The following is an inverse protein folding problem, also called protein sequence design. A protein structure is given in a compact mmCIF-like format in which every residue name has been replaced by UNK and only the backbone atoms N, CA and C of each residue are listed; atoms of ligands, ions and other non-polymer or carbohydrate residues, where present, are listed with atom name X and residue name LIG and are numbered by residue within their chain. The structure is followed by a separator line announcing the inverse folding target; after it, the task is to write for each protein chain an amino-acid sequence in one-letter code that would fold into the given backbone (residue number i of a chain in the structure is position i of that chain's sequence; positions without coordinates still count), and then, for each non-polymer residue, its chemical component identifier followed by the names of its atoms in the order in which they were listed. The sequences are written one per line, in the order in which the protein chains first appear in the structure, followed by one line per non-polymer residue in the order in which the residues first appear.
data_IF_712535121356
#
_entry.id   IF_712535121356
#
_cell.length_a   1.000
_cell.length_b   1.000
_cell.length_c   1.000
_cell.angle_alpha   90.00
_cell.angle_beta   90.00
_cell.angle_gamma   90.00
#
_symmetry.space_group_name_H-M   'P 1'
#
loop_
_entity.id
_entity.type
_entity.pdbx_description
1 polymer ?
#
# COMPACT_ATOMS: atom_id res chain seq x y z
N UNK A 1 -17.89 -29.76 -0.99
CA UNK A 1 -18.36 -29.05 -0.22
C UNK A 1 -17.68 -27.51 -0.15
N UNK A 2 -18.84 -26.53 -0.54
CA UNK A 2 -18.23 -25.39 -0.27
C UNK A 2 -17.60 -24.69 0.78
N UNK A 3 -16.88 -23.74 0.95
CA UNK A 3 -16.28 -23.61 1.84
C UNK A 3 -16.60 -23.10 3.14
N UNK A 4 -16.35 -23.26 4.36
CA UNK A 4 -17.40 -22.27 5.45
C UNK A 4 -16.24 -21.03 5.43
N UNK A 5 -15.44 -20.44 4.88
CA UNK A 5 -15.14 -19.59 4.96
C UNK A 5 -15.77 -18.07 4.39
N UNK A 6 -16.29 -17.55 4.57
CA UNK A 6 -16.91 -16.24 3.70
C UNK A 6 -16.29 -15.80 2.94
N UNK A 7 -15.15 -15.29 3.37
CA UNK A 7 -14.09 -14.70 2.21
C UNK A 7 -13.52 -16.15 0.94
N UNK A 8 -13.92 -16.78 1.18
CA UNK A 8 -13.29 -17.64 0.20
C UNK A 8 -14.26 -17.69 -0.78
N UNK A 9 -16.06 -18.36 -0.06
CA UNK A 9 -17.03 -18.14 -0.78
C UNK A 9 -17.22 -16.76 -2.09
N UNK A 10 -16.78 -15.72 -1.39
CA UNK A 10 -16.39 -14.79 -2.62
C UNK A 10 -15.53 -14.65 -3.40
N UNK A 11 -14.41 -15.56 -3.21
CA UNK A 11 -13.11 -15.58 -4.14
C UNK A 11 -12.32 -14.69 -3.47
N UNK A 12 -12.07 -14.44 -2.08
CA UNK A 12 -11.16 -13.26 -1.46
C UNK A 12 -9.94 -14.46 -0.56
N UNK A 13 -9.06 -14.74 -1.49
CA UNK A 13 -8.09 -15.89 -0.69
C UNK A 13 -7.15 -15.18 0.31
N UNK A 14 -7.51 -13.55 0.06
CA UNK A 14 -6.82 -12.89 1.23
C UNK A 14 -7.10 -11.81 1.45
N UNK A 15 -6.99 -11.47 2.91
CA UNK A 15 -7.13 -9.12 3.17
C UNK A 15 -5.82 -9.14 2.98
N UNK A 16 -6.19 -7.58 2.77
CA UNK A 16 -5.14 -6.89 2.56
C UNK A 16 -5.63 -5.47 3.36
N UNK A 17 -4.08 -4.20 4.07
CA UNK A 17 -4.72 -3.12 4.39
C UNK A 17 -5.30 -2.43 3.38
N UNK A 18 -5.04 -2.59 2.08
CA UNK A 18 -5.96 -1.91 1.30
C UNK A 18 -7.32 -1.88 0.81
N UNK A 19 -7.62 -3.39 0.88
CA UNK A 19 -8.81 -4.41 0.81
C UNK A 19 -10.00 -3.96 2.41
N UNK A 20 -9.43 -3.49 2.93
CA UNK A 20 -9.85 -3.12 4.47
C UNK A 20 -9.85 -1.51 4.37
N UNK A 21 -9.20 -1.02 3.59
CA UNK A 21 -8.93 0.20 3.76
C UNK A 21 -10.67 0.84 2.66
N UNK A 22 -10.16 0.06 1.43
CA UNK A 22 -11.44 0.07 0.47
C UNK A 22 -13.14 -0.12 1.07
N UNK A 23 -13.05 -0.80 2.00
CA UNK A 23 -14.88 -1.39 2.92
C UNK A 23 -14.71 -0.65 3.55
N UNK A 24 -13.97 -0.18 4.48
CA UNK A 24 -14.14 1.06 5.04
C UNK A 24 -14.56 2.48 4.45
N UNK A 25 -13.97 2.91 3.54
CA UNK A 25 -14.02 4.25 2.92
C UNK A 25 -15.31 4.00 2.15
N UNK A 26 -15.21 3.00 1.23
CA UNK A 26 -16.16 3.04 0.01
C UNK A 26 -16.50 1.63 -0.37
N UNK A 27 -17.43 0.98 0.68
CA UNK A 27 -18.30 -0.58 0.43
C UNK A 27 -18.79 -1.00 -0.59
N UNK A 28 -19.18 0.25 -1.38
CA UNK A 28 -19.73 -0.11 -2.20
C UNK A 28 -18.79 -0.26 -3.70
N UNK A 29 -17.87 0.02 -3.78
CA UNK A 29 -16.70 -0.03 -4.70
C UNK A 29 -16.30 -1.23 -4.14
N UNK A 30 -15.73 -1.51 -3.17
CA UNK A 30 -15.27 -2.59 -2.28
C UNK A 30 -16.21 -4.35 -3.33
N UNK A 31 -17.22 -4.03 -3.23
CA UNK A 31 -18.66 -4.97 -3.34
C UNK A 31 -17.91 -5.09 -5.17
N UNK A 32 -17.92 -3.67 -5.64
CA UNK A 32 -18.15 -3.69 -7.05
C UNK A 32 -16.69 -4.81 -7.45
N UNK A 33 -15.69 -4.24 -7.23
CA UNK A 33 -14.37 -4.64 -7.24
C UNK A 33 -14.04 -6.26 -7.26
N UNK A 34 -14.38 -6.52 -5.67
CA UNK A 34 -14.04 -7.99 -5.11
C UNK A 34 -14.34 -9.06 -4.95
N UNK A 35 -16.19 -8.64 -5.16
CA UNK A 35 -17.56 -9.34 -5.22
C UNK A 35 -17.90 -9.84 -6.82
N UNK A 36 -18.21 -8.26 -7.57
CA UNK A 36 -18.86 -8.52 -8.70
C UNK A 36 -18.12 -8.27 -10.12
N UNK A 37 -16.35 -8.07 -9.82
CA UNK A 37 -15.61 -8.40 -10.73
C UNK A 37 -15.18 -6.79 -11.81
N UNK A 38 -15.59 -6.25 -10.90
CA UNK A 38 -15.43 -4.75 -11.60
C UNK A 38 -14.04 -4.45 -11.87
N UNK A 39 -13.81 -3.68 -12.88
CA UNK A 39 -11.86 -3.42 -12.75
C UNK A 39 -11.73 -2.27 -12.53
N UNK A 40 -11.05 -1.93 -11.60
CA UNK A 40 -10.38 -0.82 -11.15
C UNK A 40 -9.70 0.31 -12.11
N UNK A 41 -9.88 1.42 -12.24
CA UNK A 41 -8.47 2.35 -12.60
C UNK A 41 -7.67 2.44 -11.32
N UNK A 42 -6.43 2.22 -12.15
CA UNK A 42 -4.73 2.69 -11.29
C UNK A 42 -5.07 3.80 -12.15
N UNK A 43 -4.18 5.18 -10.63
CA UNK A 43 -4.00 6.32 -10.96
C UNK A 43 -2.51 6.47 -10.99
N UNK A 44 -1.74 7.22 -12.34
CA UNK A 44 -0.74 7.08 -12.63
C UNK A 44 0.36 7.65 -11.53
N UNK A 45 0.04 8.61 -10.31
CA UNK A 45 0.45 8.57 -8.86
C UNK A 45 1.11 7.79 -8.27
N UNK A 46 0.36 6.38 -8.66
CA UNK A 46 0.73 5.10 -7.92
C UNK A 46 2.49 4.56 -8.39
N UNK A 47 2.40 4.66 -9.79
CA UNK A 47 3.28 4.62 -10.73
C UNK A 47 4.67 5.35 -10.52
N UNK A 48 4.62 6.66 -10.06
CA UNK A 48 5.14 7.31 -9.35
C UNK A 48 6.10 7.16 -8.46
N UNK A 49 5.07 6.65 -7.31
CA UNK A 49 5.56 6.15 -5.89
C UNK A 49 6.40 5.03 -6.02
N UNK A 50 5.89 3.96 -6.65
CA UNK A 50 6.52 2.66 -7.17
C UNK A 50 7.94 3.21 -7.73
N UNK A 51 8.38 3.77 -8.97
CA UNK A 51 9.25 4.34 -9.53
C UNK A 51 10.48 4.76 -8.43
N UNK A 52 9.92 6.24 -7.86
CA UNK A 52 11.06 6.44 -7.38
C UNK A 52 11.45 5.33 -5.82
N UNK A 53 10.46 4.57 -4.93
CA UNK A 53 11.02 4.03 -3.68
C UNK A 53 11.82 2.85 -4.91
N UNK A 54 11.61 2.27 -5.78
CA UNK A 54 12.18 0.97 -6.54
C UNK A 54 13.91 2.02 -6.62
N UNK A 55 14.05 2.95 -7.44
CA UNK A 55 15.57 3.69 -7.29
C UNK A 55 15.79 4.42 -6.01
N UNK A 56 15.07 4.52 -5.13
CA UNK A 56 15.36 5.04 -4.15
C UNK A 56 16.37 3.55 -3.24
N UNK A 57 15.78 2.67 -3.36
CA UNK A 57 15.96 1.38 -2.78
C UNK A 57 17.82 0.99 -3.64
N UNK A 58 17.59 0.81 -5.25
CA UNK A 58 18.92 0.42 -5.77
C UNK A 58 19.91 1.90 -5.15
N UNK A 59 19.63 2.77 -4.96
CA UNK A 59 20.50 3.84 -4.95
C UNK A 59 21.19 3.69 -3.20
N UNK A 60 20.41 3.21 -2.01
CA UNK A 60 20.38 2.90 -0.93
C UNK A 60 21.78 1.91 -0.86
N UNK A 61 21.06 0.62 -1.64
CA UNK A 61 21.87 -0.59 -1.73
C UNK A 61 23.44 -0.61 -2.39
N UNK A 62 23.35 0.03 -3.43
CA UNK A 62 25.26 0.76 -4.01
C UNK A 62 24.90 2.30 -4.04
N UNK A 63 25.78 2.29 -2.85
CA UNK A 63 25.83 4.18 -2.53
C UNK A 63 26.88 4.55 -3.88
N UNK A 64 27.85 3.88 -4.93
CA UNK A 64 28.52 4.24 -5.65
C UNK A 64 27.59 4.68 -6.97
N UNK A 65 26.20 3.86 -6.90
CA UNK A 65 25.23 4.00 -8.29
C UNK A 65 25.71 5.36 -8.63
N UNK A 66 25.73 5.96 -10.03
CA UNK A 66 25.79 7.31 -11.01
C UNK A 66 24.13 7.52 -10.59
N UNK A 67 24.28 9.18 -10.85
CA UNK A 67 22.97 9.99 -10.90
C UNK A 67 22.28 9.09 -12.27
N UNK A 68 22.93 9.36 -12.97
CA UNK A 68 22.81 8.59 -14.41
C UNK A 68 21.98 7.33 -14.37
N UNK A 69 22.85 6.59 -13.57
CA UNK A 69 21.55 5.26 -13.75
C UNK A 69 20.77 4.88 -12.60
N UNK A 70 20.95 6.10 -11.59
CA UNK A 70 19.56 6.03 -10.43
C UNK A 70 18.37 6.57 -11.84
N UNK A 71 19.06 7.59 -12.50
CA UNK A 71 17.63 7.99 -13.38
C UNK A 71 17.27 6.97 -14.14
N UNK A 72 17.90 5.88 -14.80
CA UNK A 72 17.88 5.11 -15.25
C UNK A 72 16.85 4.05 -14.70
N UNK A 73 16.88 4.14 -13.55
CA UNK A 73 15.69 3.07 -13.14
C UNK A 73 14.44 3.66 -12.48
N UNK A 74 14.27 5.19 -12.27
CA UNK A 74 13.69 5.74 -11.72
C UNK A 74 12.67 5.96 -12.71
N UNK A 75 13.17 6.16 -14.51
CA UNK A 75 12.32 6.69 -15.40
C UNK A 75 11.96 4.69 -15.96
N UNK A 76 12.79 4.08 -16.10
CA UNK A 76 12.65 2.72 -16.24
C UNK A 76 11.38 2.30 -15.71
N UNK A 77 11.41 1.75 -14.38
CA UNK A 77 10.56 1.71 -13.61
C UNK A 77 8.92 2.05 -13.68
N UNK A 78 9.09 4.07 -14.20
CA UNK A 78 7.80 4.24 -14.38
C UNK A 78 7.19 4.30 -15.41
N UNK A 79 8.21 3.65 -16.90
CA UNK A 79 7.56 3.37 -18.28
C UNK A 79 6.73 2.00 -17.88
N UNK A 80 8.08 1.25 -17.79
CA UNK A 80 7.48 0.05 -17.15
C UNK A 80 6.28 -0.89 -17.14
N UNK A 81 5.85 0.10 -15.93
CA UNK A 81 4.15 0.00 -15.20
C UNK A 81 3.35 0.89 -16.05
N UNK A 82 4.06 1.87 -16.65
CA UNK A 82 2.58 2.24 -17.51
C UNK A 82 2.11 1.46 -19.03
N UNK A 83 3.15 1.12 -19.48
CA UNK A 83 3.12 -0.47 -20.33
C UNK A 83 2.01 -1.41 -19.80
N UNK A 84 2.39 -1.71 -18.61
CA UNK A 84 1.85 -3.40 -18.39
C UNK A 84 0.26 -2.80 -17.57
N UNK A 85 -0.31 -1.62 -17.79
CA UNK A 85 -1.26 -0.43 -17.48
C UNK A 85 -1.73 -0.32 -18.37
N UNK A 86 -1.47 -0.64 -20.30
CA UNK A 86 -1.98 -0.22 -21.05
C UNK A 86 -1.59 1.61 -21.43
N UNK A 87 -1.23 2.17 -20.82
CA UNK A 87 -1.20 3.36 -20.19
C UNK A 87 0.07 4.26 -21.59
N UNK A 88 -0.64 4.93 -22.58
CA UNK A 88 0.92 5.39 -23.35
C UNK A 88 1.76 6.59 -22.59
N UNK A 89 2.80 6.17 -22.72
CA UNK A 89 3.65 7.60 -22.01
C UNK A 89 3.53 8.81 -22.51
N UNK A 90 2.70 8.83 -23.75
CA UNK A 90 2.90 10.35 -24.56
C UNK A 90 1.12 10.83 -23.55
N UNK A 91 0.63 9.50 -22.62
CA UNK A 91 -1.01 10.39 -21.69
C UNK A 91 -0.35 11.69 -20.87
N UNK A 92 -0.54 12.29 -20.83
CA UNK A 92 -0.62 13.92 -20.56
C UNK A 92 -0.21 13.67 -18.82
N UNK A 93 -1.29 12.77 -18.24
CA UNK A 93 -1.07 12.67 -17.16
C UNK A 93 0.16 11.97 -16.49
N UNK A 94 0.49 10.80 -17.25
CA UNK A 94 1.76 9.97 -17.02
C UNK A 94 3.02 11.13 -17.27
N UNK A 95 2.54 11.93 -18.77
CA UNK A 95 3.80 13.21 -18.51
C UNK A 95 4.42 14.08 -17.70
N UNK A 96 3.18 13.97 -17.09
CA UNK A 96 3.27 15.44 -15.99
C UNK A 96 3.69 14.56 -14.70
N UNK A 97 3.73 13.20 -14.00
CA UNK A 97 3.86 12.59 -13.08
C UNK A 97 5.22 12.50 -13.58
N UNK A 98 6.03 12.13 -14.83
CA UNK A 98 7.06 11.59 -15.30
C UNK A 98 7.87 12.67 -15.04
N UNK A 99 7.44 14.01 -15.75
CA UNK A 99 8.75 15.61 -15.23
C UNK A 99 8.50 16.06 -13.74
N UNK A 100 8.03 15.06 -13.22
CA UNK A 100 8.36 15.27 -11.30
C UNK A 100 8.99 14.01 -10.71
N UNK A 101 9.42 13.31 -11.37
CA UNK A 101 10.47 11.86 -11.00
C UNK A 101 11.30 12.33 -9.78
N UNK A 102 12.28 13.27 -10.45
CA UNK A 102 13.36 13.25 -9.65
C UNK A 102 13.33 13.92 -8.64
N UNK A 103 11.90 15.24 -8.77
CA UNK A 103 11.86 16.12 -7.47
C UNK A 103 11.49 15.02 -6.42
N UNK A 104 10.76 14.30 -6.47
CA UNK A 104 9.96 13.17 -5.78
C UNK A 104 11.09 12.39 -5.19
N UNK A 105 12.12 11.44 -5.90
CA UNK A 105 13.20 11.06 -5.55
C UNK A 105 14.32 12.04 -4.98
N UNK A 106 14.73 13.00 -5.04
CA UNK A 106 15.71 13.92 -4.22
C UNK A 106 15.32 14.24 -2.90
N UNK A 107 13.84 13.94 -2.84
CA UNK A 107 13.08 14.12 -1.09
C UNK A 107 13.20 13.13 -0.89
N UNK A 108 12.88 12.12 -1.28
CA UNK A 108 12.80 10.68 -0.79
C UNK A 108 14.82 10.50 -0.04
N UNK A 109 15.30 10.57 -1.26
CA UNK A 109 16.67 10.38 -0.75
C UNK A 109 17.59 10.97 0.20
N UNK A 110 16.97 12.43 0.65
CA UNK A 110 17.40 13.12 1.40
C UNK A 110 17.16 12.73 2.68
N UNK A 111 15.56 11.80 3.04
CA UNK A 111 15.52 11.35 4.21
C UNK A 111 15.84 10.06 4.55
N UNK A 112 16.36 9.14 3.27
CA UNK A 112 16.80 7.72 3.72
C UNK A 112 17.99 7.57 3.67
N UNK A 113 19.13 8.79 3.23
CA UNK A 113 20.56 8.54 3.07
C UNK A 113 21.20 8.29 4.16
N UNK A 114 20.59 8.42 5.25
CA UNK A 114 21.77 8.39 6.67
C UNK A 114 21.15 6.90 7.46
N UNK A 115 20.44 6.48 6.71
CA UNK A 115 19.57 5.04 7.32
C UNK A 115 20.20 3.70 7.15
N UNK A 116 21.02 4.00 6.36
CA UNK A 116 21.93 2.58 5.80
C UNK A 116 21.15 2.16 4.91
N UNK A 117 21.88 0.24 4.52
CA UNK A 117 20.82 -0.39 3.97
C UNK A 117 19.72 -1.46 4.62
N UNK A 118 18.56 -1.29 4.20
CA UNK A 118 17.67 -1.85 4.77
C UNK A 118 17.52 -3.39 4.97
N UNK A 119 17.32 -3.82 5.73
CA UNK A 119 17.79 -5.69 6.40
C UNK A 119 16.55 -5.95 5.52
N UNK A 120 15.23 -5.67 4.86
CA UNK A 120 14.37 -6.34 3.93
C UNK A 120 13.97 -5.11 2.75
N UNK A 121 13.60 -5.19 1.92
CA UNK A 121 12.93 -4.28 0.84
C UNK A 121 11.32 -5.32 0.38
N UNK A 122 10.61 -4.71 -0.14
CA UNK A 122 9.07 -5.16 -0.43
C UNK A 122 9.04 -6.67 0.19
N UNK A 123 9.06 -6.56 1.48
CA UNK A 123 9.06 -7.49 2.72
C UNK A 123 7.42 -8.09 2.71
N UNK A 124 7.60 -9.37 1.82
CA UNK A 124 6.01 -10.22 1.54
C UNK A 124 5.82 -10.46 3.07
N UNK A 125 4.68 -10.40 3.55
CA UNK A 125 4.40 -10.69 4.64
C UNK A 125 3.12 -11.70 4.45
N UNK A 126 2.68 -12.54 5.21
CA UNK A 126 1.34 -13.79 4.80
C UNK A 126 1.19 -14.50 6.02
N UNK A 127 0.10 -13.96 7.18
CA UNK A 127 -0.06 -14.37 8.05
C UNK A 127 -2.16 -13.74 8.60
N UNK A 128 -1.85 -14.92 9.62
CA UNK A 128 -3.76 -14.22 10.37
C UNK A 128 -3.78 -13.59 11.10
N UNK A 129 -4.53 -12.68 11.25
CA UNK A 129 -4.64 -11.60 12.78
C UNK A 129 -4.71 -12.12 13.41
N UNK A 130 -5.98 -13.40 13.68
CA UNK A 130 -6.74 -13.44 14.85
C UNK A 130 -7.35 -14.87 14.70
N UNK A 131 -7.67 -15.30 15.33
CA UNK A 131 -8.00 -16.80 15.30
C UNK A 131 -9.54 -16.77 14.64
N UNK A 132 -10.50 -16.48 15.18
CA UNK A 132 -11.22 -16.01 14.40
C UNK A 132 -11.82 -15.09 12.60
N UNK A 133 -10.70 -15.13 12.26
CA UNK A 133 -10.23 -14.65 11.31
C UNK A 133 -9.53 -15.42 10.31
N UNK A 134 -10.85 -16.48 9.24
CA UNK A 134 -9.92 -17.55 8.77
C UNK A 134 -9.19 -16.85 7.49
N UNK A 135 -9.13 -15.89 7.21
CA UNK A 135 -8.16 -15.60 5.85
C UNK A 135 -7.36 -14.75 6.31
N UNK A 136 -5.69 -15.22 6.01
CA UNK A 136 -4.60 -14.65 6.00
C UNK A 136 -4.48 -12.94 5.40
N UNK A 137 -4.15 -12.36 5.87
CA UNK A 137 -3.33 -11.17 5.75
C UNK A 137 -2.14 -10.89 4.92
N UNK A 138 -2.34 -10.39 3.07
CA UNK A 138 -1.22 -10.63 2.76
C UNK A 138 -0.58 -8.59 2.56
N UNK A 139 0.34 -8.59 2.60
CA UNK A 139 1.43 -7.31 2.23
C UNK A 139 2.67 -7.24 2.16
N UNK A 140 2.95 -6.25 1.71
CA UNK A 140 4.62 -5.88 1.41
C UNK A 140 4.63 -4.66 1.67
N UNK A 141 5.88 -5.07 2.84
CA UNK A 141 6.53 -3.46 3.74
C UNK A 141 7.45 -3.37 2.84
N UNK A 142 7.41 -1.94 2.72
CA UNK A 142 8.29 -0.62 1.59
C UNK A 142 9.57 -1.68 2.20
N UNK A 143 10.18 -1.05 3.32
CA UNK A 143 11.77 -1.20 3.81
C UNK A 143 11.29 -1.38 5.64
N UNK A 144 12.28 -2.57 5.77
CA UNK A 144 12.56 -2.51 7.02
C UNK A 144 13.79 -2.74 7.50
N UNK A 145 14.12 -1.56 8.33
CA UNK A 145 15.41 -1.45 9.11
C UNK A 145 15.85 -1.82 10.34
N UNK A 146 16.77 -1.79 10.93
CA UNK A 146 17.35 -2.26 12.04
C UNK A 146 15.98 -2.06 13.06
N UNK A 147 15.90 -0.86 13.28
CA UNK A 147 15.02 -0.45 14.40
C UNK A 147 13.77 0.53 13.65
N UNK A 148 13.42 0.23 12.80
CA UNK A 148 12.09 0.69 11.75
C UNK A 148 11.42 -0.05 10.88
N UNK A 149 10.16 0.30 10.38
CA UNK A 149 9.59 -0.28 9.07
C UNK A 149 9.53 1.27 9.20
N UNK A 150 9.47 1.46 7.23
CA UNK A 150 9.42 2.43 6.94
C UNK A 150 8.38 2.51 5.70
N UNK A 151 7.77 3.09 5.71
CA UNK A 151 6.52 3.17 4.39
C UNK A 151 6.29 4.96 3.47
N UNK A 152 7.09 4.46 2.54
CA UNK A 152 7.38 5.84 1.44
C UNK A 152 5.85 6.24 0.78
N UNK A 153 5.32 7.11 0.95
CA UNK A 153 4.07 7.65 0.31
C UNK A 153 4.67 9.01 -0.47
N UNK A 154 4.46 8.57 -1.86
CA UNK A 154 4.61 10.07 -2.65
C UNK A 154 3.28 10.94 -2.55
N UNK A 155 3.33 12.04 -2.55
CA UNK A 155 1.68 12.83 -2.72
C UNK A 155 2.13 14.27 -3.19
N UNK A 156 1.22 14.32 -3.81
CA UNK A 156 1.47 16.42 -4.04
C UNK A 156 0.73 17.56 -3.42
N UNK A 157 0.74 16.73 -2.05
CA UNK A 157 0.11 18.31 -1.01
C UNK A 157 0.51 17.24 -0.04
N UNK A 158 1.26 17.96 0.84
CA UNK A 158 2.00 16.88 2.17
C UNK A 158 0.77 17.25 3.30
N UNK A 159 0.62 16.12 3.70
CA UNK A 159 -0.90 16.10 4.94
C UNK A 159 -0.40 16.07 6.06
N UNK A 160 -1.00 17.37 6.89
CA UNK A 160 -0.81 17.95 8.61
C UNK A 160 -0.77 16.70 9.00
N UNK A 161 -1.13 15.03 9.10
CA UNK A 161 -0.92 14.08 9.95
C UNK A 161 -1.09 12.99 9.36
N UNK A 162 -0.55 12.01 9.75
CA UNK A 162 -0.51 10.63 9.10
C UNK A 162 -2.08 10.27 9.23
N UNK A 163 -2.60 9.70 7.75
CA UNK A 163 -4.09 9.33 7.59
C UNK A 163 -4.18 7.58 7.91
N UNK A 164 -5.36 7.96 8.35
CA UNK A 164 -5.94 6.89 8.84
C UNK A 164 -5.60 5.26 8.12
N UNK A 165 -5.42 5.61 6.99
CA UNK A 165 -5.14 4.48 6.33
C UNK A 165 -4.00 4.22 6.08
N UNK A 166 -2.68 4.96 6.21
CA UNK A 166 -1.33 4.33 6.20
C UNK A 166 -1.41 3.69 7.54
N UNK A 167 -2.03 4.41 8.71
CA UNK A 167 -2.24 3.80 10.06
C UNK A 167 -2.07 2.17 10.11
N UNK A 168 -3.30 1.96 9.93
CA UNK A 168 -4.45 0.80 10.08
C UNK A 168 -2.89 -0.05 9.08
N UNK A 169 -2.43 0.07 7.82
CA UNK A 169 -1.33 -0.11 7.11
C UNK A 169 -0.03 -0.84 7.99
N UNK A 170 0.57 0.19 8.39
CA UNK A 170 1.70 -0.31 9.24
C UNK A 170 1.00 -0.80 10.24
N UNK A 171 -0.06 -0.65 11.47
CA UNK A 171 -0.40 -1.53 12.48
C UNK A 171 -0.55 -3.16 12.09
N UNK A 172 -1.35 -3.54 10.70
CA UNK A 172 -0.85 -5.04 10.30
C UNK A 172 0.30 -5.11 10.28
N UNK A 173 1.62 -4.47 9.69
CA UNK A 173 2.89 -4.71 9.36
C UNK A 173 3.58 -4.81 11.00
N UNK A 174 3.19 -4.30 11.86
CA UNK A 174 3.89 -4.28 13.30
C UNK A 174 3.57 -5.72 13.58
N UNK A 175 2.93 -6.90 13.37
CA UNK A 175 2.75 -7.86 13.77
C UNK A 175 4.25 -8.95 13.14
N UNK A 176 4.75 -8.64 12.06
CA UNK A 176 5.67 -9.11 11.76
C UNK A 176 7.18 -8.79 12.05
N UNK A 177 7.27 -7.45 12.84
CA UNK A 177 8.52 -7.16 13.53
C UNK A 177 7.97 -6.23 14.21
N UNK A 178 7.47 -6.89 15.91
CA UNK A 178 6.95 -6.32 16.80
C UNK A 178 7.88 -4.90 17.60
N UNK A 179 8.83 -5.64 17.66
CA UNK A 179 10.31 -4.69 18.44
C UNK A 179 10.37 -3.49 17.32
N UNK A 180 9.77 -2.77 16.21
CA UNK A 180 10.18 -1.68 15.43
C UNK A 180 9.68 -1.01 15.25
N UNK A 181 9.63 0.47 15.59
CA UNK A 181 9.20 1.49 15.50
C UNK A 181 8.43 1.55 14.09
N UNK A 182 7.18 2.68 13.58
CA UNK A 182 6.53 2.28 12.58
C UNK A 182 6.49 3.71 11.95
N UNK A 183 6.84 4.10 11.10
CA UNK A 183 7.12 5.40 10.65
C UNK A 183 6.45 5.28 8.66
N UNK A 184 5.32 6.56 8.74
CA UNK A 184 5.15 6.85 7.12
C UNK A 184 6.08 8.15 6.90
N UNK A 185 6.74 8.19 5.47
CA UNK A 185 7.47 9.03 5.24
C UNK A 185 7.02 9.68 3.84
N UNK A 186 5.81 10.71 4.24
CA UNK A 186 5.81 11.51 2.70
C UNK A 186 6.42 12.32 2.13
N UNK A 187 6.74 12.63 0.96
CA UNK A 187 7.76 12.82 -0.07
C UNK A 187 6.46 13.94 -0.81
N UNK A 188 6.49 15.31 -0.54
CA UNK A 188 6.33 16.21 -2.37
C UNK A 188 7.55 16.28 -3.05
N UNK A 189 7.01 16.90 -4.43
CA UNK A 189 8.13 17.44 -4.93
C UNK A 189 9.05 19.19 -4.17
N UNK A 190 8.59 19.33 -3.24
CA UNK A 190 9.21 20.67 -2.12
C UNK A 190 9.41 20.01 -1.17
N UNK A 191 9.44 18.85 -0.12
CA UNK A 191 9.40 18.62 1.03
C UNK A 191 9.12 17.37 1.27
N UNK A 192 9.36 16.49 2.08
CA UNK A 192 9.66 15.13 3.10
C UNK A 192 9.16 15.85 4.53
N UNK A 193 8.09 15.06 5.02
CA UNK A 193 7.75 14.42 6.32
C UNK A 193 7.57 12.92 7.25
N UNK A 194 8.12 12.93 7.87
CA UNK A 194 7.92 11.56 8.70
C UNK A 194 7.36 12.14 9.39
N UNK A 195 6.39 10.58 9.70
CA UNK A 195 5.11 11.06 11.26
C UNK A 195 5.36 8.86 11.43
N UNK A 196 5.41 9.25 12.90
CA UNK A 196 5.79 7.89 13.43
C UNK A 196 4.02 7.39 13.78
N UNK A 197 4.08 6.12 13.76
CA UNK A 197 2.57 5.66 14.48
C UNK A 197 2.42 5.27 15.65
N UNK A 198 1.24 6.26 16.24
CA UNK A 198 1.28 6.16 17.83
C UNK A 198 0.02 4.66 18.18
N UNK A 199 0.03 4.33 18.90
CA UNK A 199 -1.27 3.36 19.65
C UNK A 199 -1.51 2.43 18.08
N UNK A 200 -0.25 1.78 18.53
CA UNK A 200 -0.63 0.64 16.92
C UNK A 200 -1.03 -0.72 17.32
N UNK A 201 -1.52 -1.02 18.66
CA UNK A 201 -2.33 -1.82 19.53
C UNK A 201 -3.54 -1.63 18.91
N UNK A 202 -3.86 -0.30 19.97
CA UNK A 202 -5.70 -0.08 19.45
C UNK A 202 -6.05 0.26 18.08
N UNK A 203 -4.84 0.49 17.01
CA UNK A 203 -5.19 0.63 15.40
C UNK A 203 -5.55 -0.98 15.17
N UNK A 204 -4.47 -1.63 15.44
CA UNK A 204 -4.53 -3.60 15.10
C UNK A 204 -5.80 -3.88 15.66
N UNK A 205 -6.45 -3.75 16.40
CA UNK A 205 -7.77 -3.89 17.67
C UNK A 205 -8.44 -3.36 16.56
N UNK A 206 -8.76 -2.49 15.94
CA UNK A 206 -9.86 -1.65 15.10
C UNK A 206 -9.50 -2.49 14.06
N UNK A 207 -8.30 -2.71 12.79
CA UNK A 207 -8.47 -3.74 11.90
C UNK A 207 -9.49 -4.84 11.61
N UNK A 208 -8.94 -5.60 13.00
CA UNK A 208 -9.39 -6.74 13.47
C UNK A 208 -10.86 -6.76 13.75
N UNK A 209 -11.67 -5.79 14.28
CA UNK A 209 -13.04 -5.50 14.20
C UNK A 209 -13.60 -5.22 12.97
N UNK A 210 -12.76 -4.43 12.08
CA UNK A 210 -13.58 -4.10 10.60
C UNK A 210 -13.47 -5.37 10.08
N UNK A 211 -12.08 -6.19 10.07
CA UNK A 211 -12.01 -7.49 9.08
C UNK A 211 -13.70 -8.73 9.43
N UNK A 212 -13.35 -8.98 10.72
CA UNK A 212 -14.77 -9.19 11.36
C UNK A 212 -15.98 -8.68 11.29
N UNK A 213 -16.53 -7.58 11.31
CA UNK A 213 -17.76 -7.04 10.53
C UNK A 213 -17.43 -7.08 8.94
N UNK A 214 -16.77 -7.42 8.21
CA UNK A 214 -16.70 -8.10 6.99
C UNK A 214 -16.97 -8.94 6.58
N UNK A 215 -16.28 -9.73 7.51
CA UNK A 215 -16.59 -11.47 7.49
C UNK A 215 -17.83 -11.79 7.63
N UNK A 216 -18.55 -11.01 8.74
CA UNK A 216 -19.86 -11.10 9.27
C UNK A 216 -21.16 -10.51 7.64
N UNK A 217 -20.51 -9.37 7.41
CA UNK A 217 -21.08 -8.97 6.30
C UNK A 217 -21.55 -9.93 5.15
N UNK A 218 -20.28 -10.44 4.48
CA UNK A 218 -20.03 -11.82 3.65
C UNK A 218 -20.89 -12.82 3.71
N UNK A 219 -21.07 -13.33 5.18
CA UNK A 219 -21.94 -14.17 5.67
C UNK A 219 -23.55 -14.43 5.38
N UNK A 220 -24.19 -12.81 4.84
CA UNK A 220 -25.61 -12.87 4.66
C UNK A 220 -25.65 -13.85 4.05
N UNK A 221 -25.04 -13.44 2.44
CA UNK A 221 -25.45 -14.08 1.43
C UNK A 221 -24.22 -15.03 0.62
N UNK A 222 -24.94 -15.77 -0.67
CA UNK A 222 -23.69 -16.13 -1.34
C UNK A 222 -23.65 -15.59 -2.67
N UNK A 223 -24.86 -15.22 -3.02
CA UNK A 223 -24.60 -14.01 -3.90
C UNK A 223 -24.09 -12.42 -3.72
N UNK A 224 -23.34 -11.92 -4.43
CA UNK A 224 -22.52 -10.88 -4.46
C UNK A 224 -23.95 -9.67 -4.90
N UNK A 225 -24.46 -9.99 -5.76
CA UNK A 225 -25.40 -9.18 -6.34
C UNK A 225 -26.41 -8.73 -5.21
N UNK A 226 -27.02 -9.45 -4.49
CA UNK A 226 -28.08 -9.24 -3.24
C UNK A 226 -26.83 -8.92 -2.09
N UNK A 227 -25.33 -8.68 -1.39
CA UNK A 227 -24.66 -8.22 -0.74
C UNK A 227 -24.57 -6.50 -1.64
N UNK A 228 -24.66 -6.70 -3.05
CA UNK A 228 -24.62 -4.74 -3.78
C UNK A 228 -25.68 -4.09 -3.71
N UNK A 229 -27.06 -4.86 -3.19
CA UNK A 229 -28.37 -4.29 -3.37
C UNK A 229 -28.56 -3.41 -2.09
N UNK A 230 -27.65 -3.90 -0.53
CA UNK A 230 -27.96 -3.47 0.59
C UNK A 230 -26.75 -2.39 0.45
N UNK A 231 -26.25 -1.89 -0.51
CA UNK A 231 -25.37 -0.74 -0.61
C UNK A 231 -26.06 0.49 -1.35
N UNK A 232 -26.40 -0.46 -2.75
CA UNK A 232 -26.86 0.37 -3.48
C UNK A 232 -28.73 0.40 -3.77
N UNK A 233 -28.71 1.37 -3.22
CA UNK A 233 -30.90 1.16 -3.34
C UNK A 233 -31.20 1.33 -4.83
#
# INVERSE_FOLDING_TARGET
MKSNNPFTRHGIEHLSPSKINLWVTDPALFIGTYLCGMKGSYGVGAFRGTAVEFALNKKIVDTDLSKEATNEFLYGSFNEQCIEKGLSTENIKAQKERNTLETYYDQAFNVYKDFGVPEFYQHKIYYTLHEDLPTPFLGFIDFVFNDAIRDLKTTARMPSSISTNHQRQLAVYSKAFPDKELWVDYVTPKQAVSYKVENVEQILNQVIKISLGLQKFLSISDDPYELASMHYP
#
